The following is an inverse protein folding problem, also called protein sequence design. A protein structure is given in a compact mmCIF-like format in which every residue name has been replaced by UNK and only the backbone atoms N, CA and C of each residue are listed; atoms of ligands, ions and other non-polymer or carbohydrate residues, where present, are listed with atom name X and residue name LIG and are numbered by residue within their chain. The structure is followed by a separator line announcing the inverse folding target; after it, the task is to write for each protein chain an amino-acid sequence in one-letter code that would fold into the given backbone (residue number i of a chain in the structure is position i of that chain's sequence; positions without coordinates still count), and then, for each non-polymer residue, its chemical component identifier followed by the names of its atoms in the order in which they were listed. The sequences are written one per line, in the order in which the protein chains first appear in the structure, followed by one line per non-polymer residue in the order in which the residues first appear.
data_IF_399912729207
#
_entry.id   IF_399912729207
#
_cell.length_a   1.000
_cell.length_b   1.000
_cell.length_c   1.000
_cell.angle_alpha   90.00
_cell.angle_beta   90.00
_cell.angle_gamma   90.00
#
_symmetry.space_group_name_H-M   'P 1'
#
loop_
_entity.id
_entity.type
_entity.pdbx_description
1 polymer ?
#
# COMPACT_ATOMS: atom_id res chain seq x y z
N UNK A 1 -44.09 -0.30 -6.84
CA UNK A 1 -42.95 0.56 -6.75
C UNK A 1 -43.20 1.76 -6.28
N UNK A 2 -43.38 2.80 -5.42
CA UNK A 2 -43.46 4.04 -5.25
C UNK A 2 -42.59 5.01 -5.70
N UNK A 3 -42.36 5.63 -7.49
CA UNK A 3 -41.89 6.41 -8.09
C UNK A 3 -42.15 7.76 -7.27
N UNK A 4 -40.92 8.63 -7.45
CA UNK A 4 -40.94 10.23 -7.08
C UNK A 4 -42.09 10.92 -8.04
N UNK A 5 -42.33 11.59 -8.17
CA UNK A 5 -43.22 12.24 -9.21
C UNK A 5 -42.21 13.53 -9.57
N UNK A 6 -42.35 13.94 -10.96
CA UNK A 6 -41.71 14.89 -11.72
C UNK A 6 -41.72 16.52 -11.19
N UNK A 7 -42.91 16.48 -10.26
CA UNK A 7 -43.14 18.31 -9.57
C UNK A 7 -41.89 17.67 -8.10
N UNK A 8 -42.21 16.81 -8.09
CA UNK A 8 -41.28 16.72 -6.52
C UNK A 8 -39.87 16.62 -6.72
N UNK A 9 -39.55 15.98 -7.85
CA UNK A 9 -37.96 16.01 -8.37
C UNK A 9 -37.65 17.61 -8.77
N UNK A 10 -38.90 18.28 -9.59
CA UNK A 10 -38.46 19.82 -9.96
C UNK A 10 -38.47 20.81 -8.54
N UNK A 11 -39.18 20.36 -7.50
CA UNK A 11 -39.61 21.42 -6.65
C UNK A 11 -38.04 21.28 -5.56
N UNK A 12 -37.56 19.85 -5.87
CA UNK A 12 -36.46 19.73 -4.31
C UNK A 12 -35.20 19.82 -4.92
N UNK A 13 -34.91 19.14 -6.34
CA UNK A 13 -33.42 18.88 -7.47
C UNK A 13 -33.42 20.28 -7.93
N UNK A 14 -34.31 20.78 -8.38
CA UNK A 14 -34.93 21.92 -9.37
C UNK A 14 -34.54 21.43 -11.02
N UNK A 15 -34.55 20.16 -11.35
CA UNK A 15 -34.28 19.63 -12.16
C UNK A 15 -35.51 17.96 -12.27
N UNK A 16 -35.75 17.70 -13.84
CA UNK A 16 -36.24 16.81 -13.71
C UNK A 16 -35.34 15.75 -14.41
N UNK A 17 -33.90 16.11 -14.62
CA UNK A 17 -33.29 14.62 -15.39
C UNK A 17 -32.36 13.98 -14.28
N UNK A 18 -33.39 13.03 -14.25
CA UNK A 18 -32.77 11.54 -13.45
C UNK A 18 -30.78 11.63 -12.99
N UNK A 19 -30.16 11.65 -14.23
CA UNK A 19 -29.00 11.74 -13.91
C UNK A 19 -28.27 12.94 -13.05
N UNK A 20 -29.06 13.92 -12.95
CA UNK A 20 -28.39 15.24 -12.24
C UNK A 20 -29.03 15.18 -10.59
N UNK A 21 -30.55 14.73 -10.75
CA UNK A 21 -31.10 13.98 -9.35
C UNK A 21 -30.25 13.15 -8.65
N UNK A 22 -29.98 11.90 -9.28
CA UNK A 22 -28.52 10.67 -8.99
C UNK A 22 -27.34 11.75 -8.65
N UNK A 23 -26.91 12.34 -8.97
CA UNK A 23 -25.58 12.46 -8.79
C UNK A 23 -25.76 13.33 -7.64
N UNK A 24 -26.53 14.77 -7.27
CA UNK A 24 -27.17 15.09 -6.15
C UNK A 24 -26.82 14.05 -5.15
N UNK A 25 -27.85 13.22 -5.32
CA UNK A 25 -28.46 12.44 -4.13
C UNK A 25 -26.92 11.42 -3.62
N UNK A 26 -26.45 11.11 -4.72
CA UNK A 26 -24.95 10.52 -4.23
C UNK A 26 -23.80 11.34 -3.30
N UNK A 27 -23.90 12.30 -4.03
CA UNK A 27 -23.15 13.73 -3.52
C UNK A 27 -23.15 14.53 -1.92
N UNK A 28 -24.33 14.54 -2.00
CA UNK A 28 -24.95 15.23 -1.26
C UNK A 28 -26.05 13.98 0.15
N UNK A 29 -26.22 12.74 -0.24
CA UNK A 29 -27.30 11.97 0.31
C UNK A 29 -26.24 11.04 0.96
N UNK A 30 -26.65 10.56 2.46
CA UNK A 30 -26.25 9.19 2.92
C UNK A 30 -26.88 8.31 2.58
N UNK A 31 -25.85 7.41 2.34
CA UNK A 31 -25.63 6.12 1.81
C UNK A 31 -26.31 5.32 3.12
N UNK A 32 -26.80 4.43 3.38
CA UNK A 32 -27.52 3.64 4.23
C UNK A 32 -27.18 1.75 4.15
N UNK A 33 -25.63 1.68 4.26
CA UNK A 33 -25.49 0.78 4.26
C UNK A 33 -26.07 -0.08 5.45
N UNK A 34 -26.26 -1.27 4.83
CA UNK A 34 -26.56 -2.73 5.83
C UNK A 34 -25.42 -2.91 7.04
N UNK A 35 -25.70 -3.17 7.86
CA UNK A 35 -24.37 -3.58 9.09
C UNK A 35 -23.53 -4.52 8.82
N UNK A 36 -24.01 -5.70 8.13
CA UNK A 36 -23.41 -6.73 7.41
C UNK A 36 -22.33 -6.05 6.04
N UNK A 37 -22.68 -5.25 5.41
CA UNK A 37 -21.87 -4.71 4.39
C UNK A 37 -21.11 -3.76 5.26
N UNK A 38 -21.26 -2.84 5.78
CA UNK A 38 -20.07 -1.69 6.86
C UNK A 38 -19.25 -3.26 7.49
N UNK A 39 -19.32 -4.30 7.74
CA UNK A 39 -18.19 -4.87 8.47
C UNK A 39 -17.32 -5.13 7.45
N UNK A 40 -18.64 -5.64 6.33
CA UNK A 40 -17.27 -6.55 4.92
C UNK A 40 -16.54 -5.26 4.66
N UNK A 41 -16.76 -4.35 4.19
CA UNK A 41 -16.02 -2.89 3.64
C UNK A 41 -14.64 -2.87 4.99
N UNK A 42 -15.40 -2.87 6.14
CA UNK A 42 -14.47 -2.72 7.45
C UNK A 42 -13.28 -3.83 7.74
N UNK A 43 -13.89 -4.95 7.14
CA UNK A 43 -12.75 -5.91 6.85
C UNK A 43 -11.87 -5.78 5.91
N UNK A 44 -12.12 -5.96 4.72
CA UNK A 44 -11.48 -5.76 3.45
C UNK A 44 -10.43 -4.38 3.87
N UNK A 45 -10.93 -3.07 4.32
CA UNK A 45 -9.90 -2.14 5.25
C UNK A 45 -8.87 -2.57 5.75
N UNK A 46 -9.11 -3.81 6.91
CA UNK A 46 -8.28 -4.13 7.39
C UNK A 46 -7.40 -4.81 7.13
N UNK A 47 -7.77 -5.68 6.09
CA UNK A 47 -6.46 -6.42 5.69
C UNK A 47 -5.87 -5.80 4.86
N UNK A 48 -6.02 -4.50 4.05
CA UNK A 48 -5.11 -4.21 3.32
C UNK A 48 -4.23 -3.20 3.75
N UNK A 49 -4.62 -2.74 5.31
CA UNK A 49 -3.61 -2.34 5.94
C UNK A 49 -2.98 -2.64 7.04
N UNK A 50 -3.46 -4.21 6.88
CA UNK A 50 -2.58 -5.12 7.67
C UNK A 50 -1.15 -5.59 6.22
N UNK A 51 -1.44 -6.00 5.43
CA UNK A 51 -0.82 -5.81 4.29
C UNK A 51 0.00 -4.09 3.72
N UNK A 52 -0.32 -3.57 3.82
CA UNK A 52 0.40 -2.45 3.40
C UNK A 52 1.14 -1.80 5.07
N UNK A 53 1.17 -2.19 6.02
CA UNK A 53 2.19 -2.09 6.75
C UNK A 53 3.26 -3.40 7.07
N UNK A 54 2.78 -4.42 6.99
CA UNK A 54 3.75 -5.53 6.43
C UNK A 54 5.14 -5.61 5.73
N UNK A 55 4.54 -4.67 4.83
CA UNK A 55 5.04 -4.20 2.97
C UNK A 55 5.94 -3.08 3.56
N UNK A 56 5.44 -1.93 4.33
CA UNK A 56 6.18 -0.90 4.63
C UNK A 56 6.77 -0.76 5.93
N UNK A 57 6.74 -1.32 6.80
CA UNK A 57 6.80 -1.24 7.86
C UNK A 57 7.80 -2.22 8.81
N UNK A 58 8.76 -2.41 9.68
CA UNK A 58 9.70 -3.33 10.16
C UNK A 58 9.78 -3.20 11.57
N UNK A 59 10.08 -3.92 12.19
CA UNK A 59 10.82 -4.40 13.86
C UNK A 59 12.35 -3.41 14.05
N UNK A 60 12.41 -2.17 14.69
CA UNK A 60 13.62 -1.66 14.68
C UNK A 60 14.91 -2.62 15.13
N UNK A 61 14.47 -3.51 15.90
CA UNK A 61 15.11 -4.54 16.46
C UNK A 61 15.85 -5.32 15.76
N UNK A 62 14.88 -6.13 14.74
CA UNK A 62 15.43 -7.17 13.89
C UNK A 62 15.92 -6.89 12.28
N UNK A 63 15.36 -5.59 12.38
CA UNK A 63 15.05 -5.09 10.80
C UNK A 63 14.26 -5.32 9.88
N UNK A 64 13.54 -6.59 10.53
CA UNK A 64 12.43 -7.21 9.56
C UNK A 64 11.11 -6.78 9.50
N UNK A 65 10.33 -7.46 8.16
CA UNK A 65 9.12 -7.15 8.65
C UNK A 65 8.05 -7.90 9.41
N UNK A 66 7.33 -7.22 9.95
CA UNK A 66 6.63 -7.83 10.99
C UNK A 66 5.45 -9.28 10.36
N UNK A 67 5.26 -10.25 10.57
CA UNK A 67 4.00 -11.52 9.87
C UNK A 67 2.86 -10.29 10.09
N UNK A 68 1.81 -10.94 9.40
CA UNK A 68 0.31 -10.14 9.12
C UNK A 68 -0.17 -10.37 10.68
N UNK A 69 -0.17 -11.68 11.07
CA UNK A 69 -1.39 -12.13 11.86
C UNK A 69 -0.51 -11.60 13.27
N UNK A 70 0.93 -10.97 13.07
CA UNK A 70 1.35 -10.56 14.01
C UNK A 70 0.72 -8.74 14.51
N UNK A 71 0.62 -8.01 13.24
CA UNK A 71 0.30 -7.16 13.25
C UNK A 71 -1.14 -6.56 13.03
N UNK A 72 -2.18 -7.77 12.81
CA UNK A 72 -3.50 -8.05 13.27
C UNK A 72 -4.01 -8.27 14.73
N UNK A 73 -3.02 -9.12 15.59
CA UNK A 73 -3.19 -8.75 17.18
C UNK A 73 -2.78 -8.17 17.51
N UNK A 74 -2.39 -6.91 16.95
CA UNK A 74 -1.64 -5.68 17.74
C UNK A 74 -2.63 -4.84 17.56
N UNK A 75 -3.67 -4.52 16.16
CA UNK A 75 -4.69 -3.92 15.84
C UNK A 75 -6.15 -4.16 16.59
N UNK A 76 -5.78 -5.92 17.12
CA UNK A 76 -6.93 -6.10 18.10
C UNK A 76 -6.97 -5.47 19.62
N UNK A 77 -5.59 -5.59 19.89
CA UNK A 77 -4.72 -5.31 21.68
C UNK A 77 -4.79 -3.54 21.27
N UNK A 78 -4.83 -2.76 20.68
CA UNK A 78 -4.51 -1.50 20.68
C UNK A 78 -6.15 -1.12 20.26
N UNK A 79 -7.10 -1.69 20.22
CA UNK A 79 -8.40 -1.52 19.49
C UNK A 79 -8.79 -0.64 18.83
N UNK A 80 -7.99 -0.29 17.70
CA UNK A 80 -7.80 0.38 16.87
C UNK A 80 -9.21 0.39 15.76
N UNK A 81 -9.67 2.02 15.38
CA UNK A 81 -11.15 1.96 14.86
C UNK A 81 -10.32 2.13 13.52
N UNK A 82 -10.88 0.89 12.61
CA UNK A 82 -10.64 1.79 11.49
C UNK A 82 -12.17 2.31 10.84
N UNK A 83 -11.79 3.40 9.72
CA UNK A 83 -13.13 3.95 9.32
C UNK A 83 -12.71 3.22 7.38
N UNK A 84 -13.68 2.59 7.02
CA UNK A 84 -13.89 2.28 5.77
C UNK A 84 -14.23 3.00 5.03
N UNK A 85 -14.26 4.55 4.82
CA UNK A 85 -14.43 6.05 4.13
C UNK A 85 -12.92 6.26 4.04
N UNK A 86 -12.25 5.98 4.64
CA UNK A 86 -11.00 6.81 4.28
C UNK A 86 -9.83 5.62 3.39
N UNK A 87 -8.75 5.91 2.42
CA UNK A 87 -7.91 5.18 2.40
C UNK A 87 -7.13 5.07 3.19
N UNK A 88 -6.41 3.18 3.07
CA UNK A 88 -5.99 2.63 3.80
C UNK A 88 -4.22 3.92 3.77
N UNK A 89 -3.50 3.97 2.77
CA UNK A 89 -2.70 4.85 2.89
C UNK A 89 -2.84 6.59 4.10
N UNK A 90 -3.88 6.79 4.34
CA UNK A 90 -3.84 7.96 5.12
C UNK A 90 -4.16 7.53 6.13
N UNK A 91 -4.77 6.08 6.73
CA UNK A 91 -4.75 5.58 8.00
C UNK A 91 -3.02 5.17 8.74
N UNK A 92 -2.80 4.55 7.52
CA UNK A 92 -1.45 3.73 8.03
C UNK A 92 -0.62 4.38 9.46
N UNK A 93 -0.17 5.55 8.83
CA UNK A 93 0.59 6.25 10.14
C UNK A 93 0.47 6.66 11.34
N UNK A 94 -1.24 6.92 11.19
CA UNK A 94 -1.93 7.38 12.34
C UNK A 94 -2.38 5.95 13.48
N UNK A 95 -2.33 4.80 12.55
CA UNK A 95 -2.22 3.14 12.78
C UNK A 95 -1.08 2.82 13.63
N UNK A 96 0.01 2.94 12.73
CA UNK A 96 1.20 2.84 13.42
C UNK A 96 1.35 3.63 14.75
N UNK A 97 1.49 4.56 14.78
CA UNK A 97 1.84 5.31 16.55
C UNK A 97 0.82 4.46 17.18
N UNK A 98 -0.86 4.32 17.03
CA UNK A 98 -1.36 3.45 18.12
C UNK A 98 -0.60 1.71 18.68
N UNK A 99 -0.18 1.27 17.59
CA UNK A 99 0.12 -0.37 17.63
C UNK A 99 1.28 -0.29 18.33
N UNK A 100 2.62 1.19 18.34
CA UNK A 100 3.43 1.40 18.47
C UNK A 100 4.25 1.21 19.73
N UNK A 101 2.75 0.84 20.50
CA UNK A 101 2.56 1.06 21.94
C UNK A 101 2.60 -0.72 22.46
N UNK A 102 2.35 -1.54 21.71
CA UNK A 102 2.19 -3.03 21.45
C UNK A 102 3.18 -3.57 21.02
N UNK A 103 3.65 -3.23 19.58
CA UNK A 103 4.41 -3.58 19.07
C UNK A 103 5.60 -2.23 18.76
N UNK A 104 7.08 -2.77 18.55
CA UNK A 104 7.95 -1.70 18.21
C UNK A 104 7.77 -1.97 16.70
N UNK A 105 7.58 -0.87 16.16
CA UNK A 105 7.33 -0.66 14.69
C UNK A 105 7.73 0.71 14.15
N UNK A 106 8.42 0.53 12.71
CA UNK A 106 8.78 1.70 12.08
C UNK A 106 8.83 1.85 10.53
N UNK A 107 7.83 2.88 10.20
CA UNK A 107 7.48 2.97 8.36
C UNK A 107 9.28 3.14 8.39
N UNK A 108 9.77 2.40 7.00
CA UNK A 108 10.70 2.90 6.64
C UNK A 108 11.16 2.48 5.20
N UNK A 109 11.14 3.49 3.98
CA UNK A 109 11.35 3.20 2.99
C UNK A 109 12.98 3.48 2.69
N UNK A 110 13.57 2.79 1.60
CA UNK A 110 14.89 2.49 1.61
C UNK A 110 15.61 2.76 0.29
N UNK A 111 16.20 3.53 0.17
CA UNK A 111 17.02 4.10 -1.55
C UNK A 111 18.24 2.98 -1.87
N UNK A 112 17.99 1.86 -2.72
CA UNK A 112 18.95 1.07 -2.86
C UNK A 112 19.67 1.41 -4.20
N UNK A 113 20.84 1.20 -4.30
CA UNK A 113 21.52 0.91 -5.74
C UNK A 113 21.76 -0.63 -6.13
N UNK A 114 21.18 -0.83 -7.21
CA UNK A 114 21.46 -2.27 -7.67
C UNK A 114 22.20 -1.98 -8.74
N UNK A 115 23.73 -3.09 -8.75
CA UNK A 115 24.15 -3.10 -10.09
C UNK A 115 24.11 -4.41 -10.53
N UNK A 116 23.63 -5.05 -11.88
CA UNK A 116 23.67 -6.19 -12.28
C UNK A 116 24.37 -6.34 -13.74
N UNK A 117 24.88 -7.83 -14.02
CA UNK A 117 25.64 -7.89 -14.76
C UNK A 117 24.53 -7.97 -16.37
N UNK A 118 25.58 -7.95 -16.94
CA UNK A 118 24.74 -8.00 -18.67
C UNK A 118 23.53 -8.40 -18.75
N UNK A 119 24.13 -10.04 -18.47
CA UNK A 119 23.51 -11.28 -18.95
C UNK A 119 22.28 -11.15 -18.34
N UNK A 120 21.78 -10.54 -16.80
CA UNK A 120 20.85 -11.02 -16.33
C UNK A 120 19.78 -9.56 -16.35
N UNK A 121 20.21 -8.04 -16.37
CA UNK A 121 19.95 -6.90 -16.61
C UNK A 121 18.46 -7.18 -17.14
N UNK A 122 18.30 -7.53 -18.51
CA UNK A 122 16.51 -7.27 -18.95
C UNK A 122 15.94 -7.96 -17.77
N UNK A 123 15.74 -8.72 -17.28
CA UNK A 123 15.28 -9.87 -16.30
C UNK A 123 15.06 -9.00 -15.02
N UNK A 124 16.17 -8.29 -14.67
CA UNK A 124 16.28 -7.92 -13.17
C UNK A 124 15.17 -6.69 -13.34
N UNK A 125 14.93 -5.81 -14.36
CA UNK A 125 14.35 -4.55 -14.63
C UNK A 125 13.06 -5.46 -13.80
N UNK A 126 12.46 -6.32 -14.03
CA UNK A 126 10.81 -6.92 -13.96
C UNK A 126 10.63 -6.78 -12.17
N UNK A 127 12.01 -7.55 -12.27
CA UNK A 127 12.21 -7.67 -10.42
C UNK A 127 12.08 -6.69 -9.64
N UNK A 128 12.90 -5.55 -10.27
CA UNK A 128 13.17 -4.26 -9.22
C UNK A 128 11.73 -3.30 -9.36
N UNK A 129 11.29 -3.58 -10.57
CA UNK A 129 9.40 -3.06 -10.91
C UNK A 129 8.41 -3.62 -9.71
N UNK A 130 8.64 -4.85 -9.69
CA UNK A 130 8.10 -5.75 -8.36
C UNK A 130 8.42 -5.28 -7.23
N UNK A 131 9.28 -5.08 -6.38
CA UNK A 131 9.65 -4.83 -5.57
C UNK A 131 9.54 -3.39 -4.97
N UNK A 132 9.43 -2.45 -5.63
CA UNK A 132 10.18 -1.29 -6.01
C UNK A 132 10.01 0.24 -6.55
N UNK A 133 10.35 0.97 -6.64
CA UNK A 133 9.77 2.00 -7.70
C UNK A 133 11.11 2.77 -8.21
N UNK A 134 11.47 2.09 -9.14
CA UNK A 134 13.14 2.76 -10.33
C UNK A 134 13.29 4.03 -10.13
N UNK A 135 13.87 4.71 -9.26
CA UNK A 135 14.43 6.46 -9.74
C UNK A 135 15.17 6.74 -10.57
N UNK A 136 15.91 6.13 -10.55
CA UNK A 136 17.16 6.10 -11.50
C UNK A 136 17.42 4.67 -12.19
N UNK A 137 18.36 4.89 -13.88
CA UNK A 137 18.43 3.87 -14.81
C UNK A 137 20.07 4.26 -15.38
N UNK A 138 20.67 3.33 -15.40
CA UNK A 138 21.91 3.61 -16.30
C UNK A 138 22.42 2.38 -17.02
N UNK A 139 22.32 2.36 -17.88
CA UNK A 139 23.21 1.24 -18.57
C UNK A 139 24.77 1.70 -18.87
N UNK A 140 26.19 0.82 -18.51
CA UNK A 140 27.19 0.68 -18.51
C UNK A 140 27.54 0.48 -19.47
N UNK A 141 28.95 0.96 -20.20
CA UNK A 141 29.37 0.82 -21.76
C UNK A 141 29.91 -1.03 -21.24
N UNK A 142 29.73 -1.40 -20.32
CA UNK A 142 29.99 -2.89 -20.52
C UNK A 142 29.02 -3.85 -20.28
N UNK A 143 27.52 -3.43 -20.57
CA UNK A 143 26.12 -3.36 -20.83
C UNK A 143 25.62 -3.70 -19.26
N UNK A 144 26.16 -3.59 -18.46
CA UNK A 144 25.75 -3.48 -17.03
C UNK A 144 24.55 -2.90 -16.57
N UNK A 145 23.41 -3.73 -15.76
CA UNK A 145 22.48 -2.21 -15.82
C UNK A 145 23.55 -1.72 -14.22
N UNK A 146 22.92 -0.53 -13.62
CA UNK A 146 23.31 0.66 -12.68
C UNK A 146 21.57 0.69 -12.21
N UNK A 147 21.03 0.75 -11.20
CA UNK A 147 19.35 1.27 -11.01
C UNK A 147 19.32 1.98 -9.64
N UNK A 148 18.60 2.94 -9.06
CA UNK A 148 18.80 3.36 -8.08
C UNK A 148 17.04 3.49 -7.88
N UNK A 149 17.05 1.90 -6.73
CA UNK A 149 15.42 1.69 -6.72
C UNK A 149 14.98 2.22 -4.85
N UNK A 150 13.74 2.76 -4.88
CA UNK A 150 13.17 2.74 -3.62
C UNK A 150 12.42 1.45 -3.28
N UNK A 151 12.69 0.70 -2.24
CA UNK A 151 12.01 -0.29 -2.16
C UNK A 151 11.77 0.08 -0.14
N UNK A 152 10.15 -0.70 -0.13
CA UNK A 152 9.29 -0.25 1.40
C UNK A 152 10.72 -1.71 2.23
N UNK A 153 10.76 -0.97 3.17
CA UNK A 153 12.28 -2.04 3.98
C UNK A 153 11.10 -3.16 4.08
N UNK A 154 10.49 -3.59 4.28
CA UNK A 154 9.62 -4.95 4.70
C UNK A 154 9.68 -6.02 3.05
N UNK A 155 10.11 -5.12 2.10
CA UNK A 155 10.56 -6.42 0.93
C UNK A 155 11.51 -6.30 -0.06
N UNK A 156 12.60 -5.67 1.42
CA UNK A 156 13.97 -5.42 1.14
C UNK A 156 14.33 -7.05 0.86
N UNK A 157 14.64 -8.10 1.93
CA UNK A 157 14.67 -9.00 2.07
C UNK A 157 14.65 -9.87 0.99
N UNK A 158 13.26 -9.88 0.35
CA UNK A 158 12.78 -11.21 -0.72
C UNK A 158 13.32 -10.61 -2.03
N UNK A 159 13.25 -8.91 -2.30
CA UNK A 159 13.84 -8.51 -3.39
C UNK A 159 15.58 -9.44 -3.79
N UNK A 160 16.24 -9.03 -2.52
CA UNK A 160 17.42 -9.24 -2.44
C UNK A 160 17.45 -10.73 -2.65
N UNK A 161 16.91 -11.72 -2.20
CA UNK A 161 16.69 -13.25 -2.14
C UNK A 161 16.64 -13.12 -4.18
N UNK A 162 15.38 -12.56 -4.32
CA UNK A 162 15.12 -13.11 -5.93
C UNK A 162 16.16 -12.80 -7.28
N UNK A 163 16.54 -11.47 -6.46
CA UNK A 163 17.98 -11.02 -7.50
C UNK A 163 19.16 -11.74 -7.10
N UNK A 164 19.32 -12.23 -6.14
CA UNK A 164 20.64 -13.29 -6.10
C UNK A 164 20.19 -14.93 -6.82
N UNK A 165 18.87 -15.11 -6.58
CA UNK A 165 18.69 -16.55 -6.97
C UNK A 165 19.49 -15.98 -9.03
N UNK A 166 18.32 -14.99 -9.42
CA UNK A 166 18.51 -14.83 -10.84
C UNK A 166 19.81 -14.74 -11.18
N UNK A 167 20.89 -14.06 -10.17
CA UNK A 167 22.02 -13.81 -11.23
C UNK A 167 23.31 -14.76 -10.22
N UNK A 168 22.45 -15.82 -9.64
CA UNK A 168 23.69 -16.32 -8.82
C UNK A 168 24.64 -15.77 -7.63
N UNK A 169 24.56 -14.93 -7.08
CA UNK A 169 25.08 -14.02 -6.32
C UNK A 169 25.99 -12.90 -6.78
N UNK A 170 25.97 -12.72 -8.18
CA UNK A 170 26.57 -11.95 -9.28
C UNK A 170 26.14 -10.55 -8.79
N UNK A 171 24.83 -10.08 -8.62
CA UNK A 171 24.62 -8.78 -8.22
C UNK A 171 25.23 -8.31 -6.63
N UNK A 172 25.61 -6.77 -7.29
CA UNK A 172 26.16 -6.17 -6.12
C UNK A 172 25.32 -5.16 -6.12
N UNK A 173 24.49 -4.93 -4.44
CA UNK A 173 23.45 -3.79 -3.57
C UNK A 173 24.10 -2.87 -2.47
N UNK A 174 23.62 -1.47 -2.91
CA UNK A 174 24.23 -0.74 -1.83
C UNK A 174 22.96 -0.07 -1.52
N UNK A 175 22.50 -0.12 -0.24
CA UNK A 175 21.83 0.93 0.66
C UNK A 175 22.40 2.32 0.54
N UNK A 176 21.48 3.22 0.15
CA UNK A 176 22.43 4.69 -0.25
C UNK A 176 21.64 5.48 0.91
N UNK A 177 20.11 4.89 1.52
CA UNK A 177 19.02 6.60 1.87
C UNK A 177 18.29 5.52 2.68
N UNK A 178 17.90 5.80 4.05
CA UNK A 178 16.57 5.56 4.32
C UNK A 178 15.99 7.04 4.57
N UNK A 179 14.62 6.64 4.63
CA UNK A 179 13.94 7.81 4.57
C UNK A 179 12.10 7.19 5.49
#
# INVERSE_FOLDING_TARGET
MLRANEHDMQKLFSTIDKHKVIEKILKDGEIQLTAEYKNKLKEEKTLQIINLIHRNAIDPKTNLPHPPQRIKNALEEAKVNIDFYKSAESQVQEIIKKINAIIPIRYEIREIRVKVPPQFAGQSFSILKHYGKILEENWENDGSLVALVEVPAGLQSDMFNELNHLTKGSVETKVMRTI
#
